data_IF_307346670673
#
_entry.id   IF_307346670673
#
_cell.length_a   1.000
_cell.length_b   1.000
_cell.length_c   1.000
_cell.angle_alpha   90.00
_cell.angle_beta   90.00
_cell.angle_gamma   90.00
#
_symmetry.space_group_name_H-M   'P 1'
#
loop_
_entity.id
_entity.type
_entity.pdbx_description
1 polymer ?
#
# COMPACT_ATOMS: atom_id res chain seq x y z
N UNK A 1 12.06 -9.89 4.28
CA UNK A 1 11.29 -9.28 3.42
C UNK A 1 11.40 -7.84 4.14
N UNK A 2 11.45 -6.46 3.68
CA UNK A 2 11.11 -5.19 4.17
C UNK A 2 9.32 -5.27 3.98
N UNK A 3 8.96 -4.57 5.15
CA UNK A 3 7.69 -4.17 5.57
C UNK A 3 7.29 -2.91 5.40
N UNK A 4 5.70 -2.44 5.10
CA UNK A 4 5.87 -1.04 4.62
C UNK A 4 4.42 -0.78 4.86
N UNK A 5 4.04 0.27 5.60
CA UNK A 5 2.86 0.63 5.54
C UNK A 5 2.34 2.00 5.04
N UNK A 6 1.58 1.78 4.08
CA UNK A 6 0.74 2.65 3.45
C UNK A 6 -0.43 3.54 3.99
N UNK A 7 -0.46 4.59 4.14
CA UNK A 7 -1.65 5.44 4.85
C UNK A 7 -2.20 6.01 3.43
N UNK A 8 -3.09 5.63 3.40
CA UNK A 8 -3.86 6.04 1.82
C UNK A 8 -4.97 7.05 1.87
N UNK A 9 -4.71 7.69 1.05
CA UNK A 9 -6.07 9.39 1.22
C UNK A 9 -6.48 8.61 -0.41
N UNK A 10 -7.83 8.77 -0.54
CA UNK A 10 -8.42 8.13 -2.02
C UNK A 10 -8.56 9.69 -2.57
N UNK A 11 -8.25 10.34 -3.92
CA UNK A 11 -8.13 11.35 -4.81
C UNK A 11 -9.39 11.42 -5.86
N UNK A 12 -9.88 12.16 -6.30
CA UNK A 12 -11.21 12.16 -6.93
C UNK A 12 -11.40 10.72 -7.77
N UNK A 13 -10.20 10.11 -8.68
CA UNK A 13 -10.54 8.92 -9.57
C UNK A 13 -10.75 8.07 -8.91
N UNK A 14 -9.30 7.91 -7.48
CA UNK A 14 -10.10 6.57 -6.50
C UNK A 14 -11.27 6.27 -5.91
N UNK A 15 -11.86 7.84 -5.20
CA UNK A 15 -13.10 7.65 -5.12
C UNK A 15 -14.26 6.80 -5.72
N UNK A 16 -14.21 7.62 -6.99
CA UNK A 16 -14.68 7.13 -8.76
C UNK A 16 -14.58 5.83 -8.41
N UNK A 17 -13.58 4.86 -8.32
CA UNK A 17 -12.88 3.60 -8.85
C UNK A 17 -13.76 2.87 -7.75
N UNK A 18 -13.94 3.46 -6.59
CA UNK A 18 -14.49 2.77 -5.07
C UNK A 18 -15.53 2.24 -5.20
N UNK A 19 -16.26 3.31 -5.82
CA UNK A 19 -17.70 3.07 -6.23
C UNK A 19 -18.37 2.27 -7.38
N UNK A 20 -17.20 1.93 -8.13
CA UNK A 20 -16.87 0.90 -9.49
C UNK A 20 -16.48 -0.23 -9.40
N UNK A 21 -16.33 -0.51 -8.06
CA UNK A 21 -15.62 -1.84 -7.54
C UNK A 21 -14.29 -2.24 -6.99
N UNK A 22 -13.46 -0.89 -6.58
CA UNK A 22 -11.99 -0.97 -5.96
C UNK A 22 -11.35 -1.36 -7.17
N UNK A 23 -11.11 -1.77 -8.66
CA UNK A 23 -10.24 -1.98 -9.40
C UNK A 23 -8.69 -1.40 -8.84
N UNK A 24 -8.47 -0.31 -8.28
CA UNK A 24 -6.86 0.21 -8.24
C UNK A 24 -6.07 -0.38 -6.75
N UNK A 25 -7.06 -0.99 -6.02
CA UNK A 25 -6.62 -1.91 -4.87
C UNK A 25 -6.73 -3.45 -5.79
N UNK A 26 -7.34 -3.71 -6.38
CA UNK A 26 -6.68 -5.01 -7.21
C UNK A 26 -5.41 -4.83 -8.05
N UNK A 27 -5.51 -3.90 -8.87
CA UNK A 27 -4.25 -3.45 -9.99
C UNK A 27 -3.32 -3.36 -8.74
N UNK A 28 -3.48 -2.55 -7.68
CA UNK A 28 -2.17 -2.47 -6.85
C UNK A 28 -1.50 -3.83 -6.30
N UNK A 29 -2.84 -4.50 -5.64
CA UNK A 29 -2.11 -5.78 -5.17
C UNK A 29 -1.82 -7.10 -6.20
N UNK A 30 -1.86 -6.76 -7.33
CA UNK A 30 -1.24 -7.92 -8.97
C UNK A 30 -0.37 -7.55 -8.91
N UNK A 31 0.26 -6.11 -8.75
CA UNK A 31 1.27 -5.61 -9.17
C UNK A 31 2.72 -5.96 -8.10
N UNK A 32 2.35 -6.30 -6.72
CA UNK A 32 2.91 -6.25 -5.43
C UNK A 32 2.89 -7.67 -5.47
N UNK A 33 2.09 -8.71 -5.87
CA UNK A 33 2.68 -10.10 -6.34
C UNK A 33 3.51 -10.00 -7.64
N UNK A 34 3.76 -9.77 -8.31
CA UNK A 34 4.47 -10.01 -9.26
C UNK A 34 5.71 -8.84 -9.46
N UNK A 35 5.89 -7.87 -8.57
CA UNK A 35 7.15 -7.58 -8.01
C UNK A 35 8.02 -8.94 -6.97
N UNK A 36 7.17 -9.82 -6.69
CA UNK A 36 7.78 -10.95 -5.79
C UNK A 36 6.89 -10.63 -3.86
N UNK A 37 6.12 -9.51 -3.80
CA UNK A 37 5.67 -9.14 -2.59
C UNK A 37 4.54 -9.71 -2.46
N UNK A 38 3.77 -9.57 -1.14
CA UNK A 38 2.30 -10.27 -0.62
C UNK A 38 2.12 -8.93 0.07
N UNK A 39 0.62 -9.03 0.22
CA UNK A 39 -0.04 -8.25 1.20
C UNK A 39 -0.31 -8.65 2.36
N UNK A 40 0.06 -8.36 3.67
CA UNK A 40 -0.37 -8.79 5.07
C UNK A 40 -1.68 -8.22 5.45
N UNK A 41 -1.99 -6.71 5.20
CA UNK A 41 -3.13 -6.75 5.78
C UNK A 41 -3.65 -5.65 5.20
N UNK A 42 -5.17 -5.11 5.22
CA UNK A 42 -5.38 -3.85 4.68
C UNK A 42 -7.07 -3.63 5.15
N UNK A 43 -6.87 -2.54 6.04
CA UNK A 43 -8.14 -1.65 6.41
C UNK A 43 -8.34 -0.66 5.55
N UNK A 44 -9.84 -0.56 5.84
CA UNK A 44 -10.74 0.72 5.52
C UNK A 44 -10.75 1.53 6.42
N UNK A 45 -10.22 2.85 6.56
CA UNK A 45 -10.40 3.40 7.89
C UNK A 45 -11.59 4.63 7.98
N UNK A 46 -12.00 5.49 9.42
CA UNK A 46 -12.23 6.56 9.37
C UNK A 46 -11.26 7.64 9.74
N UNK A 47 -11.14 8.73 9.80
CA UNK A 47 -10.28 9.80 9.75
C UNK A 47 -9.49 10.40 9.03
N UNK A 48 -8.03 11.16 9.21
CA UNK A 48 -7.51 11.83 8.09
C UNK A 48 -6.85 10.85 7.41
N UNK A 49 -7.17 9.28 6.80
CA UNK A 49 -6.93 8.52 5.77
C UNK A 49 -7.70 7.73 5.93
N UNK A 50 -8.20 7.20 4.32
CA UNK A 50 -9.06 6.62 3.62
C UNK A 50 -8.62 4.78 4.14
N UNK A 51 -7.23 4.58 4.03
CA UNK A 51 -6.84 3.47 4.09
C UNK A 51 -5.88 3.03 5.12
N UNK A 52 -5.65 1.61 4.88
CA UNK A 52 -4.45 1.67 5.94
C UNK A 52 -4.02 -0.15 5.22
N UNK A 53 -2.91 -0.09 4.59
CA UNK A 53 -2.24 -1.00 3.93
C UNK A 53 -1.00 -1.55 4.62
N UNK A 54 -0.89 -2.86 4.82
CA UNK A 54 0.44 -3.13 5.05
C UNK A 54 0.98 -4.37 4.11
N UNK A 55 2.36 -4.25 3.63
CA UNK A 55 2.52 -5.39 2.42
C UNK A 55 4.16 -5.72 2.73
N UNK A 56 4.48 -6.31 2.10
CA UNK A 56 5.72 -6.52 2.38
C UNK A 56 6.03 -7.13 0.58
N UNK A 57 7.93 -6.49 0.83
CA UNK A 57 8.59 -6.47 -0.92
C UNK A 57 9.81 -7.06 -0.67
N UNK A 58 10.19 -7.60 -1.87
CA UNK A 58 11.62 -8.32 -1.58
C UNK A 58 12.78 -7.62 -0.85
N UNK A 59 12.34 -5.98 -1.95
CA UNK A 59 13.38 -4.52 -1.26
C UNK A 59 12.58 -3.16 -1.61
N UNK A 60 13.80 -2.61 -1.08
CA UNK A 60 12.91 -1.36 -1.33
C UNK A 60 12.94 -0.96 -2.67
N UNK A 61 13.64 -1.09 -4.04
CA UNK A 61 13.75 -0.79 -5.31
C UNK A 61 12.12 -1.13 -5.63
N UNK A 62 11.49 -2.30 -5.29
CA UNK A 62 11.05 -2.68 -5.75
C UNK A 62 9.42 -2.04 -4.96
N UNK A 63 9.82 -1.63 -4.17
CA UNK A 63 8.23 -0.95 -3.35
C UNK A 63 8.35 0.70 -4.46
N UNK A 64 9.82 0.72 -4.68
CA UNK A 64 9.68 2.36 -5.80
C UNK A 64 8.64 2.47 -6.29
N UNK A 65 9.15 0.84 -7.35
CA UNK A 65 8.46 0.93 -8.76
C UNK A 65 6.91 0.88 -8.44
N UNK A 66 6.55 0.54 -7.56
CA UNK A 66 5.03 -0.25 -7.07
C UNK A 66 4.48 1.33 -6.97
N UNK A 67 4.84 1.75 -6.45
CA UNK A 67 4.63 3.15 -5.85
C UNK A 67 4.14 3.85 -6.79
N UNK A 68 5.38 3.77 -8.00
CA UNK A 68 5.44 4.79 -9.11
C UNK A 68 4.34 4.09 -10.03
N UNK A 69 3.70 2.96 -10.09
CA UNK A 69 2.85 2.24 -11.32
C UNK A 69 1.41 2.83 -10.46
N UNK A 70 1.11 3.51 -9.98
CA UNK A 70 0.04 3.57 -9.55
C UNK A 70 -0.34 4.96 -10.34
N UNK A 71 -1.57 4.77 -11.04
CA UNK A 71 -2.16 5.95 -11.96
C UNK A 71 -2.48 7.31 -11.04
N UNK A 72 -1.78 8.61 -11.70
CA UNK A 72 -2.34 9.93 -11.25
C UNK A 72 -3.63 10.31 -10.96
N UNK A 73 -4.28 11.07 -10.10
CA UNK A 73 -5.01 11.19 -9.32
C UNK A 73 -6.03 10.27 -9.03
N UNK A 74 -5.48 8.99 -8.58
CA UNK A 74 -6.47 7.90 -7.79
C UNK A 74 -6.17 8.08 -6.43
N UNK A 75 -4.74 7.94 -5.77
CA UNK A 75 -4.44 7.78 -4.63
C UNK A 75 -3.19 9.11 -4.21
N UNK A 76 -3.63 9.59 -2.58
CA UNK A 76 -2.16 9.78 -2.47
C UNK A 76 -1.43 8.51 -0.80
N UNK A 77 -0.11 8.65 -0.76
CA UNK A 77 0.02 7.53 0.07
C UNK A 77 1.06 8.33 1.35
N UNK A 78 0.54 8.28 2.10
CA UNK A 78 2.30 8.37 3.49
C UNK A 78 2.83 7.06 3.45
N UNK A 79 3.77 6.22 3.18
CA UNK A 79 4.84 5.08 2.95
C UNK A 79 5.64 5.17 4.02
N UNK A 80 5.73 4.23 4.94
CA UNK A 80 6.45 4.49 5.89
C UNK A 80 7.17 2.78 5.85
N UNK A 81 8.36 2.73 5.64
CA UNK A 81 9.34 1.74 6.33
C UNK A 81 8.89 1.39 7.63
N UNK A 82 8.37 -0.21 7.86
CA UNK A 82 7.86 -0.48 9.20
C UNK A 82 8.85 -1.65 9.55
N UNK A 83 9.69 -1.68 10.55
CA UNK A 83 9.90 -2.56 11.60
C UNK A 83 9.56 -3.37 12.76
N UNK A 84 9.73 -4.52 12.56
CA UNK A 84 9.19 -5.14 13.85
C UNK A 84 9.69 -4.76 14.73
N UNK A 85 8.59 -4.49 16.09
CA UNK A 85 9.62 -4.00 17.59
C UNK A 85 9.84 -5.40 18.18
N UNK A 86 9.48 -6.29 17.90
CA UNK A 86 9.86 -7.60 18.53
C UNK A 86 10.83 -7.97 17.87
N UNK A 87 11.09 -8.11 17.07
CA UNK A 87 13.43 -7.72 16.49
C UNK A 87 13.97 -7.01 16.75
N UNK A 88 12.83 -5.77 16.29
CA UNK A 88 13.70 -4.78 16.33
C UNK A 88 14.94 -4.25 17.90
N UNK A 89 13.65 -4.81 18.91
CA UNK A 89 13.96 -4.77 20.61
C UNK A 89 14.13 -6.10 21.08
N UNK A 90 15.05 -7.13 20.41
CA UNK A 90 15.41 -8.38 20.58
C UNK A 90 16.52 -8.23 21.43
N UNK A 91 16.68 -8.93 22.31
CA UNK A 91 18.04 -8.81 23.49
C UNK A 91 18.48 -10.29 23.72
#
# INVERSE_FOLDING_TARGET
>A
MPTYILLVNLLEKGQQDLQHGGKTREEFINQLKKAGGRPIAGYATFGPYDAVEIIEVPNDEAMLGLVSSVPPGTIKTTTMRAFDMNTLLKK
#
